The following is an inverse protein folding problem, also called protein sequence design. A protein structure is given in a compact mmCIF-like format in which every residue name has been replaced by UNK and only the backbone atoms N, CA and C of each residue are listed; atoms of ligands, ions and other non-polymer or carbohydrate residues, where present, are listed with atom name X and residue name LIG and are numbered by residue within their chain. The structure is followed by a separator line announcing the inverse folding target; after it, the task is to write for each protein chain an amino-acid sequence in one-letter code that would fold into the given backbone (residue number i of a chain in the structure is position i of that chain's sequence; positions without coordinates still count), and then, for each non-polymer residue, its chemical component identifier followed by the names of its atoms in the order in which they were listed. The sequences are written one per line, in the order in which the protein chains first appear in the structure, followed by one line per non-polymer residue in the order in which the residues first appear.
data_IF_668918564176
#
_entry.id   IF_668918564176
#
_cell.length_a   1.000
_cell.length_b   1.000
_cell.length_c   1.000
_cell.angle_alpha   90.00
_cell.angle_beta   90.00
_cell.angle_gamma   90.00
#
_symmetry.space_group_name_H-M   'P 1'
#
loop_
_entity.id
_entity.type
_entity.pdbx_description
1 polymer ?
#
# COMPACT_ATOMS: atom_id res chain seq x y z
N UNK A 1 -3.01 -19.83 -17.28
CA UNK A 1 -3.36 -18.95 -18.80
C UNK A 1 -3.05 -17.91 -19.16
N UNK A 2 -2.09 -17.15 -19.44
CA UNK A 2 -1.34 -15.63 -19.62
C UNK A 2 -2.29 -15.00 -20.11
N UNK A 3 -3.11 -14.10 -19.81
CA UNK A 3 -4.42 -13.18 -20.59
C UNK A 3 -3.03 -12.49 -21.34
N UNK A 4 -2.78 -12.54 -23.12
CA UNK A 4 -1.64 -11.12 -23.64
C UNK A 4 -2.58 -10.22 -23.52
N UNK A 5 -2.47 -8.96 -22.72
CA UNK A 5 -3.45 -8.12 -23.03
C UNK A 5 -2.71 -6.96 -23.98
N UNK A 6 -3.77 -7.02 -24.97
CA UNK A 6 -3.39 -5.60 -26.39
C UNK A 6 -3.53 -4.68 -25.26
N UNK A 7 -2.90 -3.31 -25.79
CA UNK A 7 -3.14 -2.19 -25.24
C UNK A 7 -4.38 -1.45 -25.99
N UNK A 8 -5.04 -2.06 -26.61
CA UNK A 8 -6.70 -1.58 -26.83
C UNK A 8 -7.46 -2.49 -26.00
N UNK A 9 -7.54 -3.08 -25.00
CA UNK A 9 -8.08 -4.00 -24.12
C UNK A 9 -8.86 -2.90 -23.38
N UNK A 10 -9.88 -3.50 -23.65
CA UNK A 10 -11.03 -2.10 -22.21
C UNK A 10 -10.91 -3.14 -20.73
N UNK A 11 -10.15 -4.11 -20.06
CA UNK A 11 -10.44 -5.25 -19.16
C UNK A 11 -9.08 -4.22 -18.34
N UNK A 12 -9.42 -4.04 -16.98
CA UNK A 12 -8.61 -3.64 -16.19
C UNK A 12 -8.19 -4.72 -15.13
N UNK A 13 -6.97 -4.67 -15.30
CA UNK A 13 -5.66 -5.98 -14.53
C UNK A 13 -6.33 -5.93 -13.43
N UNK A 14 -6.88 -6.99 -12.96
CA UNK A 14 -7.13 -7.12 -11.02
C UNK A 14 -6.11 -7.78 -10.12
N UNK A 15 -5.26 -8.13 -10.84
CA UNK A 15 -3.99 -8.75 -10.16
C UNK A 15 -2.25 -8.06 -10.94
N UNK A 16 -1.60 -7.94 -10.00
CA UNK A 16 -0.41 -7.29 -10.18
C UNK A 16 0.49 -7.66 -11.49
N UNK A 17 0.45 -9.11 -11.71
CA UNK A 17 1.16 -9.32 -12.61
C UNK A 17 1.10 -9.17 -13.95
N UNK A 18 -0.64 -9.63 -14.74
CA UNK A 18 -1.30 -8.98 -15.19
C UNK A 18 -1.18 -7.49 -15.61
N UNK A 19 -0.97 -6.64 -14.70
CA UNK A 19 -1.33 -4.98 -14.44
C UNK A 19 0.56 -4.62 -15.25
N UNK A 20 1.52 -5.20 -14.57
CA UNK A 20 2.89 -5.45 -15.18
C UNK A 20 3.35 -5.62 -16.52
N UNK A 21 2.59 -6.54 -17.07
CA UNK A 21 2.40 -7.08 -18.40
C UNK A 21 1.58 -6.24 -19.36
N UNK A 22 0.66 -5.48 -18.96
CA UNK A 22 -0.29 -4.51 -19.58
C UNK A 22 0.76 -3.24 -19.52
N UNK A 23 1.58 -2.93 -18.60
CA UNK A 23 2.19 -1.44 -19.12
C UNK A 23 3.31 -2.16 -19.99
N UNK A 24 3.91 -3.53 -19.80
CA UNK A 24 4.95 -3.78 -20.79
C UNK A 24 4.73 -3.24 -22.17
N UNK A 25 3.88 -4.61 -22.55
CA UNK A 25 2.94 -4.04 -23.91
C UNK A 25 2.58 -2.63 -24.21
N UNK A 26 2.11 -1.71 -23.38
CA UNK A 26 1.93 -0.39 -23.62
C UNK A 26 2.99 0.74 -24.31
N UNK A 27 4.19 0.36 -23.41
CA UNK A 27 6.07 0.89 -23.80
C UNK A 27 6.30 0.40 -24.84
N UNK A 28 5.97 -1.05 -25.42
CA UNK A 28 6.19 -1.05 -26.59
C UNK A 28 5.92 -1.28 -27.67
N UNK A 29 4.39 -0.71 -27.62
CA UNK A 29 3.68 -0.11 -28.76
C UNK A 29 3.38 1.16 -28.96
N UNK A 30 3.83 2.36 -27.65
CA UNK A 30 3.89 3.69 -28.04
C UNK A 30 5.03 3.85 -27.94
N UNK A 31 5.74 3.36 -27.66
CA UNK A 31 7.13 3.96 -27.42
C UNK A 31 7.76 4.45 -25.96
N UNK A 32 8.87 5.01 -25.97
CA UNK A 32 9.03 4.95 -24.08
C UNK A 32 9.56 6.66 -24.27
N UNK A 33 8.87 7.49 -23.15
CA UNK A 33 9.55 8.84 -22.84
C UNK A 33 10.20 8.88 -22.07
N UNK A 34 11.29 9.31 -21.85
CA UNK A 34 12.56 9.33 -20.87
C UNK A 34 12.46 11.00 -19.98
N UNK A 35 11.73 11.45 -20.48
CA UNK A 35 11.56 13.31 -20.06
C UNK A 35 12.50 14.26 -20.29
N UNK A 36 13.76 13.78 -21.41
CA UNK A 36 14.71 14.90 -21.63
C UNK A 36 14.41 15.05 -23.86
N UNK A 37 13.52 14.85 -24.35
CA UNK A 37 13.46 15.26 -25.66
C UNK A 37 11.45 15.24 -25.55
N UNK A 38 11.25 15.72 -26.24
CA UNK A 38 9.89 16.08 -26.31
C UNK A 38 9.13 16.05 -27.78
N UNK A 39 10.22 15.01 -28.31
CA UNK A 39 10.17 14.51 -29.81
C UNK A 39 9.99 12.99 -30.07
N UNK A 40 10.13 12.22 -29.33
CA UNK A 40 9.91 10.99 -29.47
C UNK A 40 8.84 10.41 -28.80
N UNK A 41 7.48 10.63 -29.60
CA UNK A 41 6.50 9.55 -30.00
C UNK A 41 6.82 9.25 -31.14
N UNK A 42 6.72 7.60 -30.92
CA UNK A 42 5.97 6.42 -31.89
C UNK A 42 4.57 7.45 -32.65
N UNK A 43 5.15 6.36 -34.20
CA UNK A 43 3.88 6.72 -34.61
C UNK A 43 2.60 7.35 -34.74
N UNK A 44 1.91 7.34 -33.96
CA UNK A 44 1.04 7.43 -32.92
C UNK A 44 0.71 8.19 -31.84
N UNK A 45 1.67 9.14 -31.27
CA UNK A 45 1.55 9.98 -30.16
C UNK A 45 0.13 10.86 -29.55
N UNK A 46 -0.13 10.16 -28.11
CA UNK A 46 -1.27 11.24 -27.69
C UNK A 46 -1.04 12.51 -26.92
N UNK A 47 -1.65 13.10 -27.00
CA UNK A 47 -1.26 15.05 -26.63
C UNK A 47 -1.72 14.48 -24.79
N UNK A 48 -2.17 13.98 -24.17
CA UNK A 48 -3.20 14.24 -23.08
C UNK A 48 -1.76 13.54 -22.21
N UNK A 49 -1.31 14.32 -21.26
CA UNK A 49 -0.44 14.41 -20.32
C UNK A 49 -0.50 12.94 -19.78
N UNK A 50 -0.79 12.31 -19.07
CA UNK A 50 -1.58 10.88 -18.55
C UNK A 50 -1.23 9.96 -19.36
N UNK A 51 -0.98 9.90 -20.55
CA UNK A 51 -0.50 9.33 -21.80
C UNK A 51 0.76 8.79 -22.38
N UNK A 52 1.68 10.01 -22.12
CA UNK A 52 2.70 9.95 -22.00
C UNK A 52 4.14 8.46 -21.39
N UNK A 53 4.11 7.93 -22.45
CA UNK A 53 4.55 6.01 -22.38
C UNK A 53 6.43 6.39 -21.67
N UNK A 54 5.80 6.83 -20.40
CA UNK A 54 7.10 6.49 -19.24
C UNK A 54 6.53 5.67 -18.53
N UNK A 55 7.80 5.19 -17.56
CA UNK A 55 7.72 4.59 -17.13
C UNK A 55 6.20 4.31 -15.96
N UNK A 56 6.09 5.80 -15.13
CA UNK A 56 4.88 5.82 -14.32
C UNK A 56 3.59 6.31 -15.41
N UNK A 57 3.60 6.60 -16.45
CA UNK A 57 2.61 6.93 -17.47
C UNK A 57 1.92 5.54 -17.70
N UNK A 58 2.64 4.91 -18.26
CA UNK A 58 2.55 3.33 -18.58
C UNK A 58 2.08 2.33 -17.38
N UNK A 59 2.59 2.72 -16.25
CA UNK A 59 2.03 2.16 -15.13
C UNK A 59 0.41 2.57 -14.85
N UNK A 60 0.25 4.01 -14.85
CA UNK A 60 -1.23 4.53 -14.08
C UNK A 60 -2.05 4.20 -15.55
N UNK A 61 -1.37 4.07 -16.59
CA UNK A 61 -2.51 3.62 -17.64
C UNK A 61 -3.11 1.78 -17.74
N UNK A 62 -2.19 1.44 -17.25
CA UNK A 62 -2.40 0.20 -16.98
C UNK A 62 -3.39 -0.32 -16.06
N UNK A 63 -3.30 0.76 -14.50
CA UNK A 63 -3.96 0.78 -13.61
C UNK A 63 -5.32 1.30 -13.80
N UNK A 64 -5.34 1.48 -14.96
CA UNK A 64 -6.98 2.10 -15.42
C UNK A 64 -6.93 3.53 -15.25
N UNK A 65 -5.85 4.75 -15.22
CA UNK A 65 -5.85 6.05 -14.85
C UNK A 65 -6.44 6.54 -16.72
N UNK A 66 -7.24 7.37 -16.67
CA UNK A 66 -7.90 7.68 -17.94
C UNK A 66 -8.44 6.23 -19.51
N UNK A 67 -8.59 5.36 -18.70
CA UNK A 67 -9.43 4.07 -18.99
C UNK A 67 -10.86 3.51 -18.28
N UNK A 68 -11.11 4.09 -17.11
CA UNK A 68 -11.95 3.72 -16.34
C UNK A 68 -13.12 4.73 -16.91
N UNK A 69 -13.91 4.03 -17.51
CA UNK A 69 -15.66 4.58 -17.94
C UNK A 69 -16.47 4.62 -16.58
N UNK A 70 -17.33 5.82 -16.59
CA UNK A 70 -17.91 5.53 -15.77
C UNK A 70 -19.35 4.98 -15.83
N UNK A 71 -19.57 4.22 -16.67
CA UNK A 71 -20.52 3.58 -17.42
C UNK A 71 -20.15 2.07 -17.20
N UNK A 72 -19.18 1.61 -16.35
CA UNK A 72 -18.78 0.13 -15.78
C UNK A 72 -18.91 0.49 -14.13
N UNK A 73 -19.05 -0.75 -14.19
CA UNK A 73 -18.64 -1.43 -12.47
C UNK A 73 -17.62 -2.00 -12.38
N UNK A 74 -16.89 -1.47 -11.48
CA UNK A 74 -15.01 -2.69 -11.48
C UNK A 74 -14.75 -2.93 -10.16
N UNK A 75 -14.30 -4.01 -9.86
CA UNK A 75 -13.68 -4.29 -8.93
C UNK A 75 -12.33 -3.19 -8.11
N UNK A 76 -13.17 -2.43 -7.71
CA UNK A 76 -11.83 -1.23 -7.67
C UNK A 76 -10.73 -1.67 -6.33
N UNK A 77 -11.74 -2.71 -5.02
CA UNK A 77 -10.52 -3.52 -3.92
C UNK A 77 -9.33 -4.33 -4.71
N UNK A 78 -9.70 -5.30 -5.71
CA UNK A 78 -9.23 -5.88 -6.87
C UNK A 78 -8.30 -5.29 -7.51
N UNK A 79 -8.49 -3.76 -7.87
CA UNK A 79 -7.69 -2.80 -8.94
C UNK A 79 -6.54 -2.10 -8.32
N UNK A 80 -7.22 -1.66 -6.95
CA UNK A 80 -6.18 -1.32 -6.18
C UNK A 80 -4.92 -2.07 -5.41
N UNK A 81 -5.91 -3.32 -5.01
CA UNK A 81 -5.01 -4.23 -4.74
C UNK A 81 -3.33 -4.67 -5.31
N UNK A 82 -3.81 -5.18 -6.84
CA UNK A 82 -2.99 -4.79 -7.85
C UNK A 82 -2.27 -3.86 -8.11
N UNK A 83 -2.44 -2.69 -8.08
CA UNK A 83 -1.81 -1.39 -8.57
C UNK A 83 -0.64 -1.31 -7.39
N UNK A 84 -1.31 -1.49 -6.23
CA UNK A 84 0.11 -1.34 -4.74
C UNK A 84 1.08 -2.42 -5.01
N UNK A 85 0.59 -3.94 -5.11
CA UNK A 85 1.44 -4.68 -5.03
C UNK A 85 2.78 -4.52 -6.14
N UNK A 86 2.14 -4.15 -7.59
CA UNK A 86 2.80 -3.84 -8.75
C UNK A 86 3.55 -2.51 -8.42
N UNK A 87 3.33 -1.46 -7.89
CA UNK A 87 4.12 -0.29 -7.60
C UNK A 87 5.53 -0.84 -6.67
N UNK A 88 4.93 -1.71 -5.41
CA UNK A 88 6.02 -1.97 -4.58
C UNK A 88 6.98 -3.39 -5.50
N UNK A 89 6.50 -3.91 -6.28
CA UNK A 89 7.18 -4.76 -6.86
C UNK A 89 8.55 -4.31 -7.91
N UNK A 90 7.96 -3.19 -8.54
CA UNK A 90 8.92 -2.57 -9.52
C UNK A 90 9.49 -1.45 -8.92
N UNK A 91 8.92 -1.25 -8.32
CA UNK A 91 9.77 0.12 -7.03
C UNK A 91 11.20 -0.69 -6.44
N UNK A 92 11.06 -1.89 -5.70
CA UNK A 92 12.18 -2.60 -5.24
C UNK A 92 12.68 -3.08 -6.38
N UNK A 93 12.62 -3.80 -7.39
CA UNK A 93 12.78 -4.04 -8.70
C UNK A 93 14.23 -2.70 -8.80
N UNK A 94 13.67 -1.99 -9.16
CA UNK A 94 14.36 -0.95 -9.80
C UNK A 94 14.97 -0.65 -9.39
N UNK A 95 14.86 -0.14 -7.69
CA UNK A 95 16.10 -0.08 -6.14
C UNK A 95 17.37 -0.79 -6.21
N UNK A 96 17.11 -1.95 -7.02
CA UNK A 96 18.27 -3.14 -7.01
C UNK A 96 18.08 -3.88 -5.08
N UNK A 97 16.79 -4.01 -4.65
CA UNK A 97 16.70 -4.27 -3.29
C UNK A 97 15.27 -3.58 -2.84
N UNK A 98 15.05 -4.15 -1.38
CA UNK A 98 13.88 -3.37 -0.71
C UNK A 98 14.12 -1.79 -0.22
N UNK A 99 12.96 -0.98 -0.85
CA UNK A 99 13.29 0.12 -0.58
C UNK A 99 13.88 0.74 0.65
N UNK A 100 14.39 1.65 1.27
CA UNK A 100 14.03 2.67 2.73
C UNK A 100 13.01 3.02 2.48
N UNK A 101 12.81 3.29 4.11
CA UNK A 101 11.66 4.27 4.53
C UNK A 101 12.30 5.62 4.21
N UNK A 102 11.77 6.54 3.21
CA UNK A 102 11.73 8.04 3.79
C UNK A 102 10.56 8.34 4.57
N UNK A 103 11.11 8.73 5.72
CA UNK A 103 9.79 9.55 6.57
C UNK A 103 9.42 11.07 5.85
N UNK A 104 9.96 11.96 5.66
CA UNK A 104 9.50 13.25 4.22
C UNK A 104 8.96 12.42 3.59
N UNK A 105 8.68 11.51 3.32
CA UNK A 105 7.90 10.86 1.93
C UNK A 105 6.56 10.06 2.11
N UNK A 106 5.42 10.21 1.77
CA UNK A 106 4.59 9.19 1.56
C UNK A 106 4.78 8.21 0.88
N UNK A 107 5.23 6.83 1.06
CA UNK A 107 5.46 5.55 0.90
C UNK A 107 5.27 5.44 -0.82
N UNK A 108 3.87 6.20 -1.06
CA UNK A 108 3.20 5.48 -2.76
C UNK A 108 4.55 6.67 -3.62
N UNK A 109 4.18 8.27 -2.95
CA UNK A 109 4.86 9.20 -3.94
C UNK A 109 6.31 8.65 -3.86
N UNK A 110 7.39 8.57 -2.75
CA UNK A 110 8.20 7.90 -2.82
C UNK A 110 9.06 6.67 -3.88
N UNK A 111 7.79 5.69 -4.41
CA UNK A 111 7.91 4.62 -4.44
C UNK A 111 7.44 5.45 -6.40
N UNK A 112 6.80 6.00 -6.51
CA UNK A 112 6.38 6.55 -7.90
C UNK A 112 7.58 7.46 -8.30
N UNK A 113 8.68 8.08 -7.55
CA UNK A 113 9.08 9.02 -7.74
C UNK A 113 10.62 8.02 -8.21
N UNK A 114 10.48 6.77 -7.41
CA UNK A 114 11.90 6.22 -8.04
C UNK A 114 11.63 5.46 -9.49
N UNK A 115 10.20 5.06 -9.79
CA UNK A 115 10.32 4.10 -10.68
C UNK A 115 10.04 5.80 -11.96
N UNK A 116 10.02 6.89 -11.83
CA UNK A 116 10.12 7.70 -12.47
C UNK A 116 11.29 8.31 -13.10
N UNK A 117 12.33 8.35 -12.00
CA UNK A 117 13.74 8.31 -11.84
C UNK A 117 14.45 7.17 -12.43
N UNK A 118 14.42 6.25 -12.11
CA UNK A 118 15.00 5.29 -13.09
C UNK A 118 14.75 5.36 -14.30
N UNK A 119 13.54 5.57 -14.88
CA UNK A 119 13.14 5.40 -16.34
C UNK A 119 13.40 6.85 -17.02
N UNK A 120 13.89 8.48 -15.93
CA UNK A 120 14.58 9.56 -16.59
C UNK A 120 16.19 9.13 -16.79
N UNK A 121 16.65 8.54 -15.98
CA UNK A 121 18.24 7.82 -16.24
C UNK A 121 18.64 8.06 -17.92
N UNK A 122 19.66 8.85 -17.94
CA UNK A 122 20.54 8.62 -19.40
C UNK A 122 20.84 7.17 -20.21
N UNK A 123 20.64 7.06 -21.32
CA UNK A 123 20.51 6.05 -22.50
C UNK A 123 19.56 4.60 -22.20
N UNK A 124 18.53 5.43 -21.49
CA UNK A 124 17.45 4.52 -20.99
C UNK A 124 16.22 4.20 -22.23
N UNK A 125 16.30 2.47 -22.43
CA UNK A 125 15.23 2.21 -23.57
C UNK A 125 14.22 2.01 -23.64
N UNK A 126 13.12 1.83 -24.68
CA UNK A 126 11.89 1.01 -24.64
C UNK A 126 12.05 -0.52 -24.08
N UNK A 127 13.11 -1.34 -25.03
CA UNK A 127 13.39 -2.57 -24.23
C UNK A 127 14.00 -2.40 -22.81
N UNK A 128 14.58 -2.40 -22.53
CA UNK A 128 15.02 -2.62 -20.78
C UNK A 128 13.18 -1.86 -20.14
N UNK A 129 12.66 -0.79 -20.71
CA UNK A 129 11.69 -0.39 -19.90
C UNK A 129 10.43 -1.59 -19.93
N UNK A 130 10.65 -1.78 -20.66
CA UNK A 130 9.16 -3.24 -21.12
C UNK A 130 9.86 -4.04 -20.31
N UNK A 131 11.19 -4.60 -20.23
CA UNK A 131 11.63 -5.90 -19.77
C UNK A 131 11.62 -5.63 -17.98
N UNK A 132 11.90 -4.46 -17.65
CA UNK A 132 11.87 -4.12 -16.41
C UNK A 132 10.31 -4.24 -15.54
N UNK A 133 9.33 -3.87 -16.45
CA UNK A 133 8.06 -4.62 -16.58
C UNK A 133 7.80 -6.37 -16.15
N UNK A 134 8.32 -6.49 -17.27
CA UNK A 134 8.03 -8.17 -17.22
C UNK A 134 8.87 -9.35 -15.66
N UNK A 135 10.11 -8.13 -15.96
CA UNK A 135 10.73 -9.38 -14.40
C UNK A 135 10.07 -8.78 -13.58
N UNK A 136 9.41 -7.29 -13.28
CA UNK A 136 8.52 -7.22 -12.09
C UNK A 136 6.78 -7.78 -12.12
N UNK A 137 6.69 -8.26 -13.38
CA UNK A 137 5.23 -9.22 -13.56
C UNK A 137 5.69 -10.79 -12.62
N UNK A 138 7.07 -11.47 -13.15
CA UNK A 138 7.15 -12.69 -12.33
C UNK A 138 7.68 -12.65 -11.12
N UNK A 139 7.76 -11.82 -10.28
CA UNK A 139 8.17 -11.27 -9.55
C UNK A 139 6.65 -10.97 -8.70
N UNK A 140 5.62 -10.17 -8.84
CA UNK A 140 4.76 -10.33 -8.82
C UNK A 140 4.03 -11.82 -8.68
N UNK A 141 4.09 -12.48 -9.54
CA UNK A 141 3.37 -13.72 -9.31
C UNK A 141 3.78 -15.07 -8.45
N UNK A 142 5.45 -14.75 -8.46
CA UNK A 142 6.02 -15.29 -7.17
C UNK A 142 5.12 -15.02 -5.81
N UNK A 143 5.18 -13.37 -5.89
CA UNK A 143 4.19 -12.75 -4.29
C UNK A 143 2.62 -13.50 -4.10
N UNK A 144 2.11 -13.60 -5.44
CA UNK A 144 0.98 -13.75 -5.43
C UNK A 144 0.71 -15.62 -5.14
N UNK A 145 1.43 -16.61 -5.37
CA UNK A 145 1.73 -17.85 -5.33
C UNK A 145 1.69 -17.99 -4.14
N UNK A 146 2.92 -16.99 -3.54
CA UNK A 146 3.20 -17.26 -1.59
C UNK A 146 2.40 -16.95 -0.66
N UNK A 147 1.60 -16.16 -0.94
CA UNK A 147 -0.02 -15.78 -0.19
C UNK A 147 -1.35 -16.62 -0.42
N UNK A 148 -1.00 -17.45 -1.25
CA UNK A 148 -2.19 -18.80 -1.41
C UNK A 148 -2.15 -19.63 -0.34
N UNK A 149 -1.05 -19.87 0.43
CA UNK A 149 -0.68 -20.86 1.18
C UNK A 149 -1.89 -21.53 2.23
N UNK A 150 -1.64 -22.52 2.43
CA UNK A 150 -3.01 -22.95 3.36
C UNK A 150 -3.24 -22.42 4.36
N UNK A 151 -3.93 -22.15 4.97
CA UNK A 151 -4.08 -21.60 6.72
C UNK A 151 -3.75 -20.19 7.04
N UNK A 152 -3.70 -19.34 5.97
CA UNK A 152 -3.86 -18.24 6.25
C UNK A 152 -5.89 -17.78 5.60
N UNK A 153 -6.70 -17.05 6.81
CA UNK A 153 -7.44 -16.50 7.34
C UNK A 153 -8.00 -15.61 6.15
N UNK A 154 -8.55 -15.95 5.21
CA UNK A 154 -9.15 -14.86 3.97
C UNK A 154 -9.71 -14.18 4.58
N UNK A 155 -9.94 -12.39 3.38
CA UNK A 155 -10.15 -10.93 4.03
C UNK A 155 -11.43 -11.19 4.51
N UNK A 156 -12.72 -12.12 5.00
CA UNK A 156 -13.65 -11.48 5.63
C UNK A 156 -13.75 -11.49 7.12
N UNK A 157 -12.54 -11.70 7.91
CA UNK A 157 -12.82 -11.23 9.44
C UNK A 157 -11.66 -10.52 9.56
N UNK A 158 -11.51 -9.28 9.83
CA UNK A 158 -10.89 -8.59 10.31
C UNK A 158 -11.85 -7.01 10.61
N UNK A 159 -12.42 -6.85 11.72
CA UNK A 159 -13.23 -5.44 11.86
C UNK A 159 -12.31 -4.26 11.78
N UNK A 160 -13.12 -3.48 10.87
CA UNK A 160 -12.48 -1.89 10.90
C UNK A 160 -12.30 -1.46 12.49
N UNK A 161 -11.44 -1.81 13.34
CA UNK A 161 -11.19 -1.40 14.62
C UNK A 161 -9.97 -1.15 14.81
N UNK A 162 -9.35 -0.14 15.67
CA UNK A 162 -8.13 -0.03 15.94
C UNK A 162 -7.94 -1.25 16.70
N UNK A 163 -8.05 -2.44 17.33
CA UNK A 163 -7.98 -3.57 17.83
C UNK A 163 -7.59 -4.21 16.84
N UNK A 164 -8.17 -4.52 16.01
CA UNK A 164 -8.43 -5.44 14.59
C UNK A 164 -7.38 -5.05 13.50
N UNK A 165 -6.73 -4.05 13.63
CA UNK A 165 -5.97 -3.63 12.67
C UNK A 165 -4.89 -4.13 13.62
N UNK A 166 -4.73 -3.67 14.33
CA UNK A 166 -3.09 -3.93 15.42
C UNK A 166 -2.88 -5.51 15.73
N UNK A 167 -3.71 -6.45 15.83
CA UNK A 167 -4.18 -8.22 15.86
C UNK A 167 -3.64 -8.87 14.49
N UNK A 168 -4.13 -8.20 13.76
CA UNK A 168 -4.15 -8.66 12.57
C UNK A 168 -1.96 -8.35 11.51
N UNK A 169 -1.72 -6.75 12.26
CA UNK A 169 -0.33 -6.52 12.10
C UNK A 169 0.97 -7.49 13.13
N UNK A 170 -0.18 -7.89 13.91
CA UNK A 170 0.89 -9.10 15.13
C UNK A 170 0.54 -10.50 14.14
N UNK A 171 -0.35 -11.04 14.18
CA UNK A 171 -0.22 -12.51 13.33
C UNK A 171 0.51 -12.36 11.94
N UNK A 172 0.55 -11.29 11.35
CA UNK A 172 1.38 -11.03 10.37
C UNK A 172 2.76 -11.31 10.87
N UNK A 173 3.62 -10.63 11.29
CA UNK A 173 4.84 -10.51 11.86
C UNK A 173 4.83 -11.75 12.41
N UNK A 174 3.66 -13.24 13.39
CA UNK A 174 4.30 -14.37 13.57
C UNK A 174 4.60 -14.92 12.43
N UNK A 175 3.67 -14.79 10.93
CA UNK A 175 4.02 -15.40 10.11
C UNK A 175 5.02 -15.27 9.25
N UNK A 176 5.33 -14.09 9.09
CA UNK A 176 6.74 -13.54 8.24
C UNK A 176 7.37 -13.21 9.28
N UNK A 177 7.93 -13.54 10.64
CA UNK A 177 9.28 -12.94 11.44
C UNK A 177 9.05 -11.38 10.98
N UNK A 178 9.92 -10.75 12.31
CA UNK A 178 10.18 -9.24 12.04
C UNK A 178 11.52 -9.44 11.67
N UNK A 179 12.11 -8.48 11.02
CA UNK A 179 13.38 -8.07 10.76
C UNK A 179 13.53 -6.30 11.17
N UNK A 180 14.72 -6.17 12.30
CA UNK A 180 15.35 -4.64 12.51
C UNK A 180 15.69 -4.04 11.28
N UNK A 181 15.37 -3.02 10.92
CA UNK A 181 16.54 -2.46 9.96
C UNK A 181 15.48 -1.35 9.20
N UNK A 182 16.86 -0.32 8.01
CA UNK A 182 16.04 0.39 7.58
C UNK A 182 15.53 0.58 6.25
N UNK A 183 15.20 -0.59 5.93
CA UNK A 183 14.32 -1.12 5.08
C UNK A 183 13.09 -1.37 4.77
N UNK A 184 12.28 -0.56 4.43
CA UNK A 184 10.54 -1.03 4.85
C UNK A 184 10.01 -2.12 4.35
N UNK A 185 10.99 -3.21 3.53
CA UNK A 185 10.32 -4.46 2.35
C UNK A 185 12.08 -4.89 2.41
N UNK A 186 11.71 -6.48 2.27
CA UNK A 186 12.73 -7.68 2.00
C UNK A 186 13.77 -7.63 1.18
N UNK A 187 14.69 -7.62 1.29
CA UNK A 187 15.80 -7.53 0.29
C UNK A 187 15.62 -8.60 -0.65
N UNK A 188 14.70 -9.49 -0.67
CA UNK A 188 14.85 -10.73 -1.46
C UNK A 188 13.44 -10.15 -2.31
N UNK A 189 12.77 -9.37 -2.01
CA UNK A 189 11.58 -9.47 -1.99
C UNK A 189 10.71 -9.86 -2.60
N UNK A 190 9.51 -9.96 -2.99
CA UNK A 190 8.41 -10.49 -3.58
C UNK A 190 7.17 -11.53 -3.16
N UNK A 191 7.27 -12.11 -1.49
CA UNK A 191 6.21 -12.99 -1.11
C UNK A 191 5.72 -12.40 -0.08
N UNK A 192 4.64 -12.14 0.57
CA UNK A 192 4.26 -12.12 2.13
C UNK A 192 5.01 -13.37 3.02
N UNK A 193 5.95 -13.35 2.50
CA UNK A 193 6.49 -14.83 3.54
C UNK A 193 8.17 -14.37 3.96
N UNK A 194 8.19 -12.97 3.81
CA UNK A 194 9.37 -12.75 4.88
C UNK A 194 9.57 -11.69 5.72
N UNK A 195 10.59 -11.90 6.13
CA UNK A 195 10.70 -10.73 7.58
C UNK A 195 10.41 -9.71 7.37
N UNK A 196 9.26 -8.34 7.53
CA UNK A 196 9.03 -7.50 7.74
C UNK A 196 9.48 -6.29 9.05
N UNK A 197 9.37 -5.32 8.89
CA UNK A 197 9.57 -4.00 10.11
C UNK A 197 8.09 -3.92 10.81
N UNK A 198 8.07 -3.87 11.67
CA UNK A 198 6.99 -3.35 12.52
C UNK A 198 5.82 -2.23 12.08
N UNK A 199 6.34 -1.36 11.38
CA UNK A 199 5.86 -0.20 11.15
C UNK A 199 5.11 -1.04 9.59
N UNK A 200 5.47 -1.73 9.30
CA UNK A 200 5.41 -2.46 7.43
C UNK A 200 4.44 -3.29 7.64
N UNK A 201 4.11 -4.13 9.08
CA UNK A 201 2.78 -5.18 9.41
C UNK A 201 2.06 -3.70 9.75
N UNK A 202 1.97 -2.87 10.53
CA UNK A 202 0.71 -1.87 10.89
C UNK A 202 -0.09 -1.55 9.17
N UNK A 203 1.15 -0.94 8.54
CA UNK A 203 0.54 -0.31 7.18
C UNK A 203 0.26 -1.51 6.41
N UNK A 204 0.09 -2.79 6.54
CA UNK A 204 -0.37 -3.60 5.79
C UNK A 204 -1.50 -4.07 6.24
N UNK A 205 -1.66 -4.06 7.85
CA UNK A 205 -2.75 -4.09 8.37
C UNK A 205 -4.18 -3.03 7.79
N UNK A 206 -3.58 -1.83 7.76
CA UNK A 206 -4.12 -0.11 7.16
C UNK A 206 -4.74 -0.54 5.54
N UNK A 207 -3.37 -1.16 5.15
CA UNK A 207 -3.83 -1.06 3.83
C UNK A 207 -4.86 -2.13 3.50
N UNK A 208 -4.79 -3.05 4.31
CA UNK A 208 -6.01 -4.43 3.87
C UNK A 208 -7.84 -4.15 4.24
N UNK A 209 -7.59 -3.08 5.87
CA UNK A 209 -9.05 -2.83 6.36
C UNK A 209 -9.31 -1.58 5.39
N UNK A 210 -8.97 -0.44 4.71
CA UNK A 210 -8.76 0.69 4.09
C UNK A 210 -10.18 0.03 2.94
N UNK A 211 -11.43 0.82 3.33
CA UNK A 211 -12.35 0.37 2.27
C UNK A 211 -12.50 1.06 1.18
N UNK A 212 -13.38 0.80 0.37
CA UNK A 212 -13.07 1.20 -0.95
C UNK A 212 -14.15 2.11 -1.39
N UNK A 213 -14.25 3.62 -2.36
CA UNK A 213 -15.09 4.16 -2.60
C UNK A 213 -16.46 3.98 -2.52
N UNK A 214 -16.74 2.47 -2.98
CA UNK A 214 -18.30 2.30 -2.90
C UNK A 214 -18.13 1.91 -1.45
N UNK A 215 -17.70 1.54 -0.99
CA UNK A 215 -18.20 1.48 0.78
C UNK A 215 -18.88 2.45 1.47
N UNK A 216 -18.81 3.82 1.10
CA UNK A 216 -19.48 5.00 1.51
C UNK A 216 -18.97 5.25 2.85
N UNK A 217 -19.33 7.08 3.33
CA UNK A 217 -18.14 7.70 3.61
C UNK A 217 -18.54 7.30 5.36
N UNK A 218 -19.53 6.21 5.85
CA UNK A 218 -19.66 6.11 6.85
C UNK A 218 -18.38 4.90 7.36
N UNK A 219 -17.84 3.99 6.52
CA UNK A 219 -16.92 3.17 6.70
C UNK A 219 -15.79 3.80 6.68
N UNK A 220 -15.49 4.74 5.20
CA UNK A 220 -13.93 5.89 5.52
C UNK A 220 -14.22 6.08 6.91
N UNK A 221 -15.13 6.66 7.66
CA UNK A 221 -14.63 7.35 8.95
C UNK A 221 -14.76 6.62 9.70
N UNK A 222 -14.95 5.70 10.13
CA UNK A 222 -14.63 4.59 11.05
C UNK A 222 -13.07 3.64 10.73
N UNK A 223 -12.66 3.86 9.31
CA UNK A 223 -11.45 3.49 9.04
C UNK A 223 -10.58 4.27 9.48
N UNK A 224 -10.49 5.34 9.06
CA UNK A 224 -9.71 6.66 9.72
C UNK A 224 -9.62 6.99 11.52
N UNK A 225 -10.55 6.73 12.18
CA UNK A 225 -10.61 6.70 13.58
C UNK A 225 -10.16 5.32 13.93
N UNK A 226 -9.74 4.21 13.40
CA UNK A 226 -9.71 3.28 14.15
C UNK A 226 -8.03 3.25 13.36
N UNK A 227 -7.44 4.00 11.94
CA UNK A 227 -6.29 3.92 11.89
C UNK A 227 -6.08 5.05 13.09
N UNK A 228 -6.36 6.23 13.40
CA UNK A 228 -6.17 7.37 14.35
C UNK A 228 -5.58 6.57 15.63
N UNK A 229 -6.62 5.83 15.81
CA UNK A 229 -6.22 5.20 17.42
C UNK A 229 -5.43 3.79 17.53
N UNK A 230 -5.44 3.17 16.41
CA UNK A 230 -4.37 2.10 16.67
C UNK A 230 -2.74 2.95 16.07
N UNK A 231 -2.09 3.73 15.46
CA UNK A 231 -1.08 4.41 15.62
C UNK A 231 -0.88 5.53 16.60
N UNK A 232 -1.82 6.17 17.29
CA UNK A 232 -1.78 6.98 18.56
C UNK A 232 -1.11 5.75 19.32
N UNK A 233 -1.84 4.49 19.92
CA UNK A 233 -1.94 3.71 21.33
C UNK A 233 -0.78 2.79 20.65
N UNK A 234 -0.49 2.69 19.73
CA UNK A 234 0.99 1.48 19.54
C UNK A 234 2.10 2.92 19.53
N UNK A 235 1.65 4.04 19.05
CA UNK A 235 3.27 4.82 19.24
C UNK A 235 3.87 5.14 20.61
N UNK A 236 2.64 5.51 21.25
CA UNK A 236 2.40 6.48 22.84
C UNK A 236 3.48 5.29 23.48
N UNK A 237 2.80 4.22 22.99
CA UNK A 237 3.21 2.85 24.33
C UNK A 237 4.41 2.07 24.02
N UNK A 238 4.91 2.39 22.62
CA UNK A 238 6.93 2.30 22.38
C UNK A 238 6.95 3.57 22.60
N UNK A 239 6.78 4.72 22.57
CA UNK A 239 7.84 5.84 23.07
C UNK A 239 7.88 5.94 24.51
N UNK A 240 6.69 5.46 25.58
CA UNK A 240 6.48 5.24 26.87
C UNK A 240 5.71 6.61 27.46
N UNK A 241 5.59 7.66 26.40
CA UNK A 241 4.77 8.89 26.58
C UNK A 241 3.52 9.12 25.56
N UNK A 242 2.52 9.64 25.87
CA UNK A 242 1.78 10.00 24.64
C UNK A 242 2.19 11.13 23.20
N UNK A 243 2.15 10.80 22.14
CA UNK A 243 2.55 11.45 20.97
C UNK A 243 1.07 12.25 20.38
N UNK A 244 0.64 13.45 21.49
CA UNK A 244 -0.03 14.37 21.32
C UNK A 244 0.04 15.59 20.02
N UNK A 245 -0.56 15.89 19.43
CA UNK A 245 -0.22 17.49 18.19
C UNK A 245 -0.18 18.32 19.65
N UNK A 246 0.98 19.49 18.90
CA UNK A 246 0.98 20.75 19.60
C UNK A 246 -0.31 21.70 19.37
N UNK A 247 -0.25 22.96 19.71
CA UNK A 247 -1.34 23.79 19.84
C UNK A 247 -1.71 24.31 18.03
N UNK A 248 -0.29 24.73 17.53
CA UNK A 248 -0.50 25.16 15.99
C UNK A 248 0.41 23.47 14.93
N UNK A 249 0.13 22.37 15.56
CA UNK A 249 0.83 21.22 14.57
C UNK A 249 0.03 20.83 13.77
N UNK A 250 0.24 20.91 12.74
CA UNK A 250 -0.61 20.18 11.35
C UNK A 250 -0.63 18.92 11.66
N UNK A 251 -1.87 17.93 11.79
CA UNK A 251 -2.68 16.50 12.20
C UNK A 251 -1.29 15.50 10.90
N UNK A 252 -0.66 15.86 9.93
CA UNK A 252 0.34 15.46 9.30
C UNK A 252 1.44 14.87 9.91
N UNK A 253 1.82 15.84 10.69
CA UNK A 253 3.47 15.91 11.27
C UNK A 253 3.56 15.20 12.37
N UNK A 254 1.79 15.06 13.14
CA UNK A 254 1.38 13.96 14.58
C UNK A 254 1.89 12.49 13.63
N UNK A 255 1.28 12.33 12.53
CA UNK A 255 1.27 10.96 12.06
C UNK A 255 2.17 10.44 11.50
N UNK A 256 3.32 11.72 10.97
CA UNK A 256 4.78 11.16 10.78
C UNK A 256 5.43 10.76 11.70
N UNK A 257 5.56 11.72 13.06
CA UNK A 257 5.98 11.36 14.72
C UNK A 257 5.42 9.84 14.65
N UNK A 258 4.30 9.50 14.62
CA UNK A 258 3.78 8.37 15.69
C UNK A 258 4.79 7.24 14.50
N UNK A 259 4.88 7.21 13.31
CA UNK A 259 4.78 6.14 12.53
C UNK A 259 6.63 6.42 12.70
N UNK A 260 7.35 7.51 12.60
CA UNK A 260 8.61 7.39 12.68
C UNK A 260 8.88 6.53 13.91
N UNK A 261 8.25 6.50 14.97
CA UNK A 261 8.14 6.26 16.62
C UNK A 261 8.22 4.58 16.50
N UNK A 262 7.50 4.27 15.54
CA UNK A 262 7.37 2.52 15.34
C UNK A 262 8.13 2.59 14.44
N UNK A 263 8.81 3.21 13.51
CA UNK A 263 10.12 2.49 12.67
C UNK A 263 11.22 2.32 13.39
N UNK A 264 11.04 3.43 14.46
CA UNK A 264 12.70 3.74 15.12
C UNK A 264 12.98 2.69 16.11
N UNK A 265 11.73 2.51 16.56
CA UNK A 265 11.63 1.22 17.89
C UNK A 265 11.69 -0.11 17.11
N UNK A 266 11.00 -0.44 15.97
CA UNK A 266 11.47 -1.71 15.30
C UNK A 266 12.18 -1.87 14.61
N UNK A 267 13.33 -0.81 14.47
CA UNK A 267 14.76 -0.82 13.54
C UNK A 267 15.66 -0.72 14.55
N UNK A 268 15.55 -1.31 15.92
CA UNK A 268 16.56 -1.03 16.99
C UNK A 268 17.37 -2.55 16.89
N UNK A 269 18.42 -2.93 16.77
CA UNK A 269 19.05 -4.06 16.12
C UNK A 269 18.77 -5.11 17.13
N UNK A 270 18.51 -4.78 18.59
CA UNK A 270 18.02 -6.20 19.67
C UNK A 270 16.45 -6.49 20.20
N UNK A 271 16.04 -5.93 18.83
CA UNK A 271 14.18 -6.33 18.97
C UNK A 271 14.54 -7.26 18.08
N UNK A 272 13.52 -8.13 19.09
CA UNK A 272 13.30 -9.11 18.74
C UNK A 272 11.41 -9.56 17.85
N UNK A 273 11.40 -10.07 17.09
CA UNK A 273 9.86 -10.30 16.61
C UNK A 273 8.61 -10.88 18.01
N UNK A 274 8.96 -11.44 18.57
CA UNK A 274 8.31 -11.52 20.00
C UNK A 274 7.83 -10.67 20.94
N UNK A 275 8.67 -9.49 20.89
CA UNK A 275 8.92 -8.15 21.65
C UNK A 275 7.98 -7.17 20.88
N UNK A 276 7.83 -7.03 19.66
CA UNK A 276 7.04 -6.47 18.39
C UNK A 276 5.47 -7.49 18.71
N UNK A 277 5.19 -8.39 18.86
CA UNK A 277 4.40 -8.88 18.29
C UNK A 277 3.64 -8.83 20.15
N UNK A 278 3.70 -8.50 20.97
CA UNK A 278 3.72 -8.48 22.62
C UNK A 278 3.53 -6.74 22.76
N UNK A 279 4.45 -5.83 21.73
CA UNK A 279 3.34 -4.47 21.93
C UNK A 279 2.40 -4.40 21.05
N UNK A 280 2.41 -5.13 19.98
CA UNK A 280 0.99 -4.98 18.93
C UNK A 280 -0.29 -5.52 19.57
N UNK A 281 -0.17 -6.62 20.19
CA UNK A 281 -1.16 -7.51 21.11
C UNK A 281 -1.78 -6.91 22.22
N UNK A 282 -0.54 -5.75 22.89
CA UNK A 282 -0.56 -5.10 24.56
C UNK A 282 -1.80 -3.97 24.06
N UNK A 283 -0.96 -3.10 23.06
CA UNK A 283 -1.96 -2.20 22.34
C UNK A 283 -3.11 -2.45 21.58
N UNK A 284 -3.38 -3.37 20.99
CA UNK A 284 -4.60 -4.01 20.66
C UNK A 284 -5.43 -4.35 21.89
N UNK A 285 -5.21 -4.73 22.61
CA UNK A 285 -5.50 -4.76 24.19
C UNK A 285 -6.57 -3.51 25.06
N UNK A 286 -5.52 -2.54 24.98
CA UNK A 286 -5.82 -1.22 25.49
C UNK A 286 -6.81 -0.57 24.71
N UNK A 287 -7.22 -0.68 23.28
CA UNK A 287 -7.87 -0.19 22.14
C UNK A 287 -8.87 -0.47 22.66
N UNK A 288 -9.38 -1.78 22.75
CA UNK A 288 -10.63 -2.85 22.84
C UNK A 288 -11.19 -2.37 23.91
N UNK A 289 -10.28 -2.02 24.99
CA UNK A 289 -11.26 -1.60 26.79
C UNK A 289 -11.35 -0.43 26.72
N UNK A 290 -11.13 0.88 26.04
CA UNK A 290 -11.62 2.29 25.75
C UNK A 290 -12.66 1.95 25.13
N UNK A 291 -12.70 1.24 24.26
CA UNK A 291 -13.95 1.02 23.18
C UNK A 291 -15.57 0.37 23.89
N UNK A 292 -14.98 -0.23 25.10
CA UNK A 292 -16.20 -0.53 25.91
C UNK A 292 -16.12 0.07 26.54
N UNK A 293 -15.37 1.17 27.42
CA UNK A 293 -15.72 2.16 28.34
C UNK A 293 -16.29 3.49 27.84
N UNK A 294 -16.31 4.01 26.45
CA UNK A 294 -17.66 4.83 26.25
C UNK A 294 -18.48 4.82 26.99
N UNK A 295 -19.44 5.72 28.03
CA UNK A 295 -20.77 5.67 28.91
C UNK A 295 -21.65 5.31 27.47
N UNK A 296 -22.50 4.42 27.73
CA UNK A 296 -23.95 4.90 27.11
C UNK A 296 -24.73 5.71 27.34
N UNK A 297 -23.98 6.89 26.68
CA UNK A 297 -24.49 8.19 26.60
C UNK A 297 -25.47 8.12 25.61
N UNK A 298 -26.73 8.58 25.94
CA UNK A 298 -27.85 9.18 24.61
C UNK A 298 -28.57 7.67 23.59
N UNK A 299 -28.94 6.83 24.13
CA UNK A 299 -30.48 6.60 23.81
C UNK A 299 -31.04 7.17 24.20
N UNK A 300 -31.83 8.61 23.60
CA UNK A 300 -32.73 9.21 24.38
C UNK A 300 -34.09 8.68 23.84
N UNK A 301 -34.69 8.06 24.84
CA UNK A 301 -36.16 7.60 24.15
C UNK A 301 -37.01 8.52 23.25
N UNK A 302 -37.47 7.80 22.09
CA UNK A 302 -38.49 8.17 21.50
C UNK A 302 -39.35 8.42 22.48
N UNK A 303 -39.47 9.97 22.29
CA UNK A 303 -40.98 10.43 22.37
C UNK A 303 -41.95 9.93 20.98
N UNK A 304 -43.05 9.18 22.60
CA UNK A 304 -43.79 8.86 21.57
C UNK A 304 -44.73 9.81 21.29
N UNK A 305 -45.16 10.46 20.06
CA UNK A 305 -46.33 11.56 19.02
C UNK A 305 -47.44 10.55 19.38
N UNK A 306 -47.82 10.33 20.23
CA UNK A 306 -49.67 10.27 20.05
C UNK A 306 -49.94 11.79 19.85
N UNK A 307 -50.19 12.02 18.16
CA UNK A 307 -51.51 13.10 18.18
C UNK A 307 -51.96 12.67 16.50
#
# INVERSE_FOLDING_TARGET
MTLRYSTESTLLPTNAPDLLDWAAAHIENRGFYDGREGGRFGKNGTTIRYLVPSMVGAFDVAAGYGRRSSTRTYDYPALYAAERLALDVLSDYLAGGAMPHDPNWEDENHRRFIVQDWGRRDGRTRDEAAEAFRHAARLAERAQAAAVRPGRLPRPLHPITASGLLEWAAAHLEDVTMRPGGLTHDPDGFANTAPCTLLHAVDRALRIAKPIPADGHLLFRAFHQAQESALQELSSRLAGHDITAGPDEPAYDVVRRRRSTILSWGNQPDRAEGEAVQELQAAALAVADEAQAEPELERQPEESVLF
#
